data_IF_205899799311
#
_entry.id   IF_205899799311
#
_cell.length_a   1.000
_cell.length_b   1.000
_cell.length_c   1.000
_cell.angle_alpha   90.00
_cell.angle_beta   90.00
_cell.angle_gamma   90.00
#
_symmetry.space_group_name_H-M   'P 1'
#
loop_
_entity.id
_entity.type
_entity.pdbx_description
1 polymer ?
#
# COMPACT_ATOMS: atom_id res chain seq x y z
N UNK A 1 11.77 -1.84 -5.74
CA UNK A 1 11.60 -1.89 -7.25
C UNK A 1 11.89 -0.89 -8.15
N UNK A 2 12.42 -1.08 -9.11
CA UNK A 2 12.79 0.09 -10.68
C UNK A 2 11.98 1.18 -10.37
N UNK A 3 10.75 1.25 -10.07
CA UNK A 3 9.85 2.02 -9.28
C UNK A 3 10.47 3.14 -8.49
N UNK A 4 10.49 2.86 -7.49
CA UNK A 4 11.18 3.19 -6.29
C UNK A 4 12.58 3.87 -6.40
N UNK A 5 13.18 3.40 -7.18
CA UNK A 5 14.38 3.82 -7.93
C UNK A 5 14.31 5.26 -8.84
N UNK A 6 13.25 5.01 -10.00
CA UNK A 6 12.89 6.20 -10.01
C UNK A 6 12.42 7.39 -9.85
N UNK A 7 11.47 7.37 -8.58
CA UNK A 7 11.04 7.98 -7.44
C UNK A 7 12.40 9.20 -7.07
N UNK A 8 13.40 7.88 -6.46
CA UNK A 8 14.66 8.84 -5.72
C UNK A 8 15.53 9.45 -6.93
N UNK A 9 15.07 9.08 -7.91
CA UNK A 9 15.97 10.17 -9.20
C UNK A 9 15.33 10.95 -9.25
N UNK A 10 13.88 10.81 -9.55
CA UNK A 10 13.16 12.16 -9.54
C UNK A 10 13.33 13.56 -8.24
N UNK A 11 13.40 12.42 -7.16
CA UNK A 11 13.63 13.69 -6.52
C UNK A 11 15.23 14.35 -6.00
N UNK A 12 15.98 13.16 -6.92
CA UNK A 12 17.30 13.75 -6.65
C UNK A 12 17.26 15.01 -8.11
N UNK A 13 16.73 14.61 -9.15
CA UNK A 13 16.91 15.55 -10.49
C UNK A 13 16.18 16.74 -9.97
N UNK A 14 15.31 16.70 -9.32
CA UNK A 14 14.43 17.74 -9.16
C UNK A 14 14.83 18.57 -8.04
N UNK A 15 15.60 18.44 -7.03
CA UNK A 15 15.54 18.62 -5.41
C UNK A 15 14.13 19.13 -4.56
N UNK A 16 13.52 18.10 -4.62
CA UNK A 16 12.44 18.06 -4.19
C UNK A 16 12.20 16.84 -3.81
N UNK A 17 11.47 16.98 -2.62
CA UNK A 17 10.78 16.04 -2.44
C UNK A 17 9.20 15.63 -2.18
N UNK A 18 8.66 16.74 -2.99
CA UNK A 18 7.47 16.61 -2.97
C UNK A 18 7.38 16.80 -4.91
N UNK A 19 7.00 15.40 -5.84
CA UNK A 19 6.78 15.35 -6.92
C UNK A 19 5.41 16.34 -7.22
N UNK A 20 5.38 17.00 -8.77
CA UNK A 20 4.20 17.40 -9.18
C UNK A 20 3.79 16.20 -9.93
N UNK A 21 2.61 16.28 -10.49
CA UNK A 21 2.12 15.19 -11.67
C UNK A 21 2.64 15.18 -12.94
N UNK A 22 3.27 16.37 -13.51
CA UNK A 22 4.44 16.70 -14.33
C UNK A 22 5.42 15.72 -14.19
N UNK A 23 6.10 15.60 -13.41
CA UNK A 23 7.63 15.10 -12.71
C UNK A 23 7.66 13.68 -12.61
N UNK A 24 6.02 13.38 -12.03
CA UNK A 24 5.49 12.01 -11.63
C UNK A 24 5.77 10.97 -13.32
N UNK A 25 4.47 12.12 -14.56
CA UNK A 25 4.43 11.58 -15.68
C UNK A 25 6.03 11.63 -15.76
N UNK A 26 6.47 12.53 -16.43
CA UNK A 26 8.10 12.61 -17.15
C UNK A 26 8.78 11.69 -16.62
N UNK A 27 8.72 11.56 -15.14
CA UNK A 27 9.99 10.25 -14.67
C UNK A 27 8.90 8.79 -15.33
N UNK A 28 8.41 8.48 -14.93
CA UNK A 28 7.56 7.14 -15.72
C UNK A 28 7.42 6.59 -17.28
N UNK A 29 7.25 7.88 -18.14
CA UNK A 29 7.77 7.65 -19.70
C UNK A 29 9.06 7.89 -19.90
N UNK A 30 9.83 8.54 -19.21
CA UNK A 30 11.21 8.32 -19.34
C UNK A 30 11.82 7.34 -18.89
N UNK A 31 11.57 6.62 -17.68
CA UNK A 31 12.36 5.48 -17.51
C UNK A 31 11.66 4.23 -17.59
N UNK A 32 10.22 3.75 -17.78
CA UNK A 32 9.79 2.65 -18.14
C UNK A 32 9.69 2.78 -19.43
N UNK A 33 10.56 1.86 -20.18
CA UNK A 33 10.42 1.34 -21.70
C UNK A 33 9.84 0.06 -22.06
N UNK A 34 8.55 0.30 -22.12
CA UNK A 34 7.94 -1.14 -22.24
C UNK A 34 8.15 -2.26 -23.72
N UNK A 35 9.29 -1.66 -24.54
CA UNK A 35 9.38 -2.30 -25.55
C UNK A 35 11.23 -2.75 -25.30
N UNK A 36 11.60 -2.43 -24.41
CA UNK A 36 12.70 -3.16 -23.03
C UNK A 36 12.57 -3.78 -22.36
N UNK A 37 11.12 -4.56 -22.39
CA UNK A 37 10.79 -5.58 -21.33
C UNK A 37 10.44 -5.24 -19.69
N UNK A 38 9.70 -4.02 -20.03
CA UNK A 38 9.72 -3.67 -18.15
C UNK A 38 8.47 -3.89 -17.91
N UNK A 39 8.34 -5.10 -17.46
CA UNK A 39 6.84 -5.85 -17.22
C UNK A 39 6.45 -4.45 -15.92
N UNK A 40 5.10 -3.97 -15.98
CA UNK A 40 4.59 -3.36 -15.26
C UNK A 40 2.74 -4.67 -14.51
N UNK A 41 2.97 -4.36 -13.36
CA UNK A 41 1.68 -4.99 -13.01
C UNK A 41 0.00 -4.20 -12.99
N UNK A 42 -0.80 -4.34 -13.14
CA UNK A 42 -2.01 -4.46 -13.27
C UNK A 42 -2.31 -2.70 -13.26
N UNK A 43 -2.39 -2.26 -11.92
CA UNK A 43 -2.45 -0.85 -11.50
C UNK A 43 -1.69 -0.45 -12.38
N UNK A 44 -0.37 -0.81 -12.02
CA UNK A 44 0.79 0.11 -12.66
C UNK A 44 0.91 0.15 -14.43
N UNK A 45 0.89 -0.56 -15.47
CA UNK A 45 0.48 -0.82 -16.67
C UNK A 45 -0.93 0.21 -17.05
N UNK A 46 -1.86 0.26 -16.10
CA UNK A 46 -3.06 1.03 -16.37
C UNK A 46 -2.58 2.33 -16.31
N UNK A 47 -2.18 2.94 -15.09
CA UNK A 47 -1.62 4.62 -15.42
C UNK A 47 -0.61 4.84 -16.23
N UNK A 48 0.53 3.62 -15.91
CA UNK A 48 1.37 3.82 -17.37
C UNK A 48 0.83 4.41 -18.79
N UNK A 49 -0.46 3.70 -18.93
CA UNK A 49 -0.94 3.68 -20.68
C UNK A 49 -1.89 5.04 -20.62
N UNK A 50 -2.34 5.94 -19.55
CA UNK A 50 -3.51 6.61 -19.23
C UNK A 50 -2.34 7.95 -18.93
N UNK A 51 -0.92 7.98 -18.49
CA UNK A 51 0.27 8.93 -18.91
C UNK A 51 0.49 8.73 -19.99
N UNK A 52 0.34 7.65 -20.96
CA UNK A 52 0.77 8.18 -22.19
C UNK A 52 0.15 8.88 -22.97
N UNK A 53 -1.36 8.83 -22.59
CA UNK A 53 -2.76 9.29 -23.21
C UNK A 53 -2.94 10.82 -22.97
N UNK A 54 -1.90 11.27 -21.82
CA UNK A 54 -1.52 12.81 -21.34
C UNK A 54 -2.12 12.90 -19.90
N UNK A 55 -3.26 11.58 -19.26
CA UNK A 55 -3.85 11.57 -18.63
C UNK A 55 -2.73 11.65 -17.31
N UNK A 56 -2.50 12.34 -16.20
CA UNK A 56 -1.47 12.51 -15.23
C UNK A 56 -2.59 12.09 -13.66
N UNK A 57 -1.46 12.02 -12.95
CA UNK A 57 -1.79 12.01 -11.58
C UNK A 57 -2.56 12.86 -10.56
N UNK A 58 -3.20 12.97 -9.95
CA UNK A 58 -4.14 11.43 -9.29
C UNK A 58 -4.98 10.71 -10.00
N UNK A 59 -5.10 11.41 -11.07
CA UNK A 59 -6.44 11.24 -12.04
C UNK A 59 -6.10 9.85 -13.07
N UNK A 60 -4.76 9.33 -13.01
CA UNK A 60 -4.33 7.61 -13.57
C UNK A 60 -4.92 6.58 -12.66
N UNK A 61 -5.38 7.21 -11.10
CA UNK A 61 -6.04 6.29 -10.02
C UNK A 61 -7.32 6.10 -10.03
N UNK A 62 -7.94 7.51 -11.03
CA UNK A 62 -9.23 7.35 -10.45
C UNK A 62 -10.01 6.03 -10.47
N UNK A 63 -10.92 5.66 -9.89
CA UNK A 63 -11.70 4.47 -10.61
C UNK A 63 -12.44 4.10 -11.81
N UNK A 64 -12.75 5.85 -12.17
CA UNK A 64 -13.67 5.48 -13.55
C UNK A 64 -12.04 5.44 -14.64
N UNK A 65 -11.18 5.77 -14.63
CA UNK A 65 -9.97 5.27 -15.58
C UNK A 65 -9.45 4.67 -15.16
N UNK A 66 -9.10 4.05 -14.21
CA UNK A 66 -8.33 2.47 -13.55
C UNK A 66 -8.72 1.93 -12.76
N UNK A 67 -9.67 0.42 -13.14
CA UNK A 67 -10.15 -0.34 -12.78
C UNK A 67 -9.17 -1.13 -11.20
N UNK A 68 -8.09 -0.79 -11.77
CA UNK A 68 -7.29 -1.55 -10.60
C UNK A 68 -6.68 -1.06 -9.94
N UNK A 69 -7.44 0.13 -9.55
CA UNK A 69 -7.01 1.27 -8.34
C UNK A 69 -6.88 0.56 -6.60
N UNK A 70 -7.40 -0.36 -6.24
CA UNK A 70 -7.39 -1.48 -5.23
C UNK A 70 -6.44 -2.86 -5.41
N UNK A 71 -5.64 -3.00 -6.39
CA UNK A 71 -4.18 -3.26 -6.38
C UNK A 71 -2.79 -3.73 -5.54
N UNK A 72 -1.86 -4.63 -5.02
CA UNK A 72 -1.12 -4.02 -4.16
C UNK A 72 0.10 -2.93 -4.89
N UNK A 73 -0.43 -2.46 -6.06
CA UNK A 73 1.40 -2.13 -7.04
C UNK A 73 1.76 -0.88 -6.00
N UNK A 74 0.98 0.19 -5.39
CA UNK A 74 1.05 1.56 -4.70
C UNK A 74 2.10 0.21 -3.33
N UNK A 75 1.79 -0.44 -2.62
CA UNK A 75 2.46 -1.01 -1.69
C UNK A 75 3.68 -1.72 -1.79
N UNK A 76 4.15 -1.85 -3.03
CA UNK A 76 5.67 -2.19 -3.97
C UNK A 76 6.13 -1.10 -4.24
N UNK A 77 5.77 0.06 -4.45
CA UNK A 77 6.70 1.10 -5.12
C UNK A 77 6.63 2.38 -4.01
N UNK A 78 5.80 2.29 -3.24
CA UNK A 78 6.00 3.54 -2.43
C UNK A 78 6.34 3.78 -0.81
N UNK A 79 6.98 2.09 -0.17
CA UNK A 79 6.98 2.03 1.02
C UNK A 79 8.61 2.67 1.40
N UNK A 80 9.36 2.72 0.09
CA UNK A 80 10.94 3.77 0.34
C UNK A 80 10.53 5.07 1.30
N UNK A 81 9.26 5.97 0.73
CA UNK A 81 9.15 7.01 1.27
C UNK A 81 9.03 7.17 3.05
N UNK A 82 8.66 5.69 3.53
CA UNK A 82 8.34 5.81 5.00
C UNK A 82 10.26 5.71 5.13
N UNK A 83 11.50 5.27 4.42
CA UNK A 83 12.31 4.52 4.87
C UNK A 83 13.21 6.20 4.56
N UNK A 84 13.09 7.35 3.86
CA UNK A 84 13.50 8.46 3.57
C UNK A 84 12.78 9.96 4.49
N UNK A 85 11.63 9.12 5.46
CA UNK A 85 11.39 10.31 6.62
C UNK A 85 11.15 9.50 7.90
N UNK A 86 13.00 8.72 8.30
CA UNK A 86 12.82 8.46 9.60
C UNK A 86 12.22 9.03 10.93
N UNK A 87 11.60 8.74 11.71
CA UNK A 87 10.69 9.20 12.51
C UNK A 87 9.75 10.51 12.41
N UNK A 88 9.43 10.53 11.12
CA UNK A 88 8.69 12.18 10.92
C UNK A 88 7.63 11.57 9.85
N UNK A 89 6.52 10.17 10.27
CA UNK A 89 5.78 9.67 9.43
C UNK A 89 4.99 10.90 8.59
N UNK A 90 4.55 12.05 8.93
CA UNK A 90 3.92 12.97 8.10
C UNK A 90 4.39 13.57 6.99
N UNK A 91 5.69 13.44 6.95
CA UNK A 91 6.85 13.88 6.08
C UNK A 91 7.04 12.73 4.84
N UNK A 92 6.84 11.54 5.05
CA UNK A 92 6.82 10.22 4.32
C UNK A 92 5.68 10.57 4.00
N UNK A 93 4.62 10.40 4.61
CA UNK A 93 2.84 10.25 4.00
C UNK A 93 2.48 11.76 2.78
N UNK A 94 3.52 12.82 3.11
CA UNK A 94 3.15 13.82 2.47
C UNK A 94 4.21 13.68 1.07
N UNK A 95 5.79 13.41 1.07
CA UNK A 95 5.91 12.75 0.00
C UNK A 95 5.85 11.51 -1.08
N UNK A 96 5.16 10.55 -0.19
CA UNK A 96 4.08 9.27 -0.81
C UNK A 96 2.89 10.12 -1.27
N UNK A 97 2.26 11.03 -1.35
CA UNK A 97 0.80 11.13 -1.17
C UNK A 97 0.44 11.08 -2.95
N UNK A 98 1.39 11.89 -3.46
CA UNK A 98 0.84 11.44 -5.37
C UNK A 98 1.01 10.46 -5.71
N UNK A 99 2.90 9.77 -5.44
CA UNK A 99 3.29 8.55 -5.83
C UNK A 99 2.29 7.52 -5.75
N UNK A 100 2.01 7.34 -4.25
CA UNK A 100 0.92 6.11 -3.91
C UNK A 100 -0.70 6.69 -5.31
N UNK A 101 -1.33 7.83 -5.20
CA UNK A 101 -2.24 8.38 -5.98
C UNK A 101 -2.15 8.10 -7.24
N UNK A 102 -0.60 7.75 -7.76
CA UNK A 102 -0.57 7.76 -9.29
C UNK A 102 -1.24 6.34 -9.70
N UNK A 103 -1.49 5.49 -9.22
CA UNK A 103 -1.83 3.72 -9.22
C UNK A 103 -2.73 3.27 -7.89
N UNK A 104 -2.93 4.04 -7.17
CA UNK A 104 -4.24 3.73 -5.94
C UNK A 104 -4.83 4.66 -5.29
N UNK A 105 -6.22 4.06 -4.92
CA UNK A 105 -7.20 4.81 -4.21
C UNK A 105 -7.68 3.86 -3.38
N UNK A 106 -8.21 4.22 -2.21
CA UNK A 106 -9.02 4.38 -1.09
C UNK A 106 -8.29 3.11 -0.55
N UNK A 107 -8.87 1.95 -0.10
CA UNK A 107 -8.15 0.95 0.69
C UNK A 107 -6.70 1.05 0.70
N UNK A 108 -6.40 0.72 -1.21
CA UNK A 108 -5.09 0.03 -1.46
C UNK A 108 -4.26 1.27 -1.17
N UNK A 109 -4.86 2.84 -1.49
CA UNK A 109 -3.62 3.94 -0.75
C UNK A 109 -3.40 3.81 0.48
N UNK A 110 -4.75 3.78 1.55
CA UNK A 110 -4.44 3.76 3.15
C UNK A 110 -3.32 2.46 3.43
N UNK A 111 -3.37 1.66 2.74
CA UNK A 111 -2.45 0.12 2.85
C UNK A 111 -1.31 0.69 2.80
N UNK A 112 -1.14 1.41 1.71
CA UNK A 112 0.26 1.92 1.44
C UNK A 112 0.87 2.98 1.94
N UNK A 113 -0.04 4.07 3.00
CA UNK A 113 0.03 4.85 3.61
C UNK A 113 0.64 3.98 4.93
N UNK A 114 -0.10 2.97 5.56
CA UNK A 114 0.07 2.02 6.85
C UNK A 114 1.71 1.83 6.82
N UNK A 115 2.13 1.54 5.86
CA UNK A 115 3.16 1.08 5.66
C UNK A 115 4.50 2.16 6.06
N UNK A 116 4.11 2.90 5.31
CA UNK A 116 4.77 4.46 5.09
C UNK A 116 5.23 4.53 6.00
N UNK A 117 3.89 5.08 7.81
CA UNK A 117 3.94 5.27 9.29
C UNK A 117 4.91 4.06 9.84
N UNK A 118 4.81 2.70 9.16
CA UNK A 118 5.43 1.83 10.23
C UNK A 118 7.03 1.94 9.94
N UNK A 119 7.69 1.79 8.47
CA UNK A 119 8.83 2.43 7.88
C UNK A 119 9.53 3.43 8.46
N UNK A 120 8.78 4.33 8.87
CA UNK A 120 9.43 5.52 9.29
C UNK A 120 9.79 5.49 10.78
N UNK A 121 8.62 4.52 11.29
CA UNK A 121 8.57 4.71 12.85
C UNK A 121 9.68 3.69 13.15
N UNK A 122 9.78 2.46 12.24
CA UNK A 122 10.85 1.65 12.69
C UNK A 122 12.51 2.03 13.17
N UNK A 123 12.83 3.33 12.88
CA UNK A 123 13.73 4.02 12.81
C UNK A 123 13.33 4.47 14.31
N UNK A 124 12.40 4.67 15.44
CA UNK A 124 12.76 5.44 16.51
C UNK A 124 13.00 4.64 17.47
N UNK A 125 14.02 5.33 18.03
CA UNK A 125 14.74 4.54 19.40
C UNK A 125 13.29 4.76 20.44
N UNK A 126 12.72 3.72 21.07
CA UNK A 126 11.62 3.96 21.88
C UNK A 126 12.32 2.46 23.53
N UNK A 127 11.60 2.97 24.55
CA UNK A 127 11.48 1.78 25.35
C UNK A 127 10.29 0.51 25.39
N UNK A 128 10.30 0.08 24.70
CA UNK A 128 10.27 -1.31 24.32
C UNK A 128 11.20 -2.36 24.92
N UNK A 129 10.86 -2.98 25.45
CA UNK A 129 10.98 -4.60 26.10
C UNK A 129 12.09 -5.39 25.06
N UNK A 130 10.69 -5.70 23.84
CA UNK A 130 11.14 -6.04 22.97
C UNK A 130 10.65 -6.12 21.61
N UNK A 131 11.65 -6.27 20.57
CA UNK A 131 11.12 -6.27 19.45
C UNK A 131 9.55 -6.29 18.67
N UNK A 132 9.09 -7.30 19.45
CA UNK A 132 7.58 -7.70 19.21
C UNK A 132 6.34 -6.25 19.59
N UNK A 133 6.70 -5.79 21.12
CA UNK A 133 6.30 -4.96 21.14
C UNK A 133 6.17 -3.66 20.45
N UNK A 134 7.55 -3.44 20.04
CA UNK A 134 7.52 -2.41 19.00
C UNK A 134 6.84 -2.30 17.92
N UNK A 135 6.97 -3.65 17.32
CA UNK A 135 6.22 -3.96 16.00
C UNK A 135 4.52 -3.47 16.23
N UNK A 136 3.88 -4.06 17.63
CA UNK A 136 2.65 -4.02 18.11
C UNK A 136 2.70 -2.55 18.19
N UNK A 137 3.44 -1.59 18.43
CA UNK A 137 3.12 -0.13 18.98
C UNK A 137 3.29 0.93 17.65
N UNK A 138 4.20 0.47 16.56
CA UNK A 138 4.20 0.52 15.37
C UNK A 138 2.62 1.03 14.54
N UNK A 139 2.34 -0.38 14.64
CA UNK A 139 1.25 -1.32 13.72
C UNK A 139 -0.01 -0.41 14.62
N UNK A 140 0.32 -0.26 15.48
CA UNK A 140 -1.10 0.78 16.45
C UNK A 140 -1.13 1.99 15.83
N UNK A 141 -0.13 2.30 15.60
CA UNK A 141 0.46 4.14 15.43
C UNK A 141 -0.41 4.24 13.66
N UNK A 142 0.52 3.08 12.89
CA UNK A 142 -0.43 3.02 11.37
C UNK A 142 -1.69 3.17 10.84
N UNK A 143 -2.11 2.02 12.05
CA UNK A 143 -3.85 1.85 12.35
C UNK A 143 -4.65 3.32 12.31
N UNK A 144 -4.08 3.81 12.77
CA UNK A 144 -5.00 5.25 12.43
C UNK A 144 -5.01 6.13 11.61
N UNK A 145 -3.84 5.79 10.11
CA UNK A 145 -4.46 6.05 8.86
C UNK A 145 -5.58 5.41 8.03
N UNK A 146 -5.94 4.59 8.71
CA UNK A 146 -7.33 3.98 8.29
C UNK A 146 -8.58 4.15 8.96
N UNK A 147 -9.00 4.71 7.35
CA UNK A 147 -11.12 4.95 7.85
C UNK A 147 -11.20 3.83 8.26
N UNK A 148 -12.08 3.77 10.04
CA UNK A 148 -12.45 3.16 10.27
C UNK A 148 -13.62 2.48 9.72
N UNK A 149 -14.53 3.12 9.02
CA UNK A 149 -15.50 2.22 8.08
C UNK A 149 -14.70 1.60 6.72
N UNK A 150 -13.24 1.42 6.78
CA UNK A 150 -12.77 0.47 5.93
C UNK A 150 -12.40 -0.79 5.97
N UNK A 151 -12.28 -1.38 4.71
CA UNK A 151 -12.48 -2.90 4.79
C UNK A 151 -10.96 -3.17 5.60
N UNK A 152 -10.31 -2.16 5.52
CA UNK A 152 -8.67 -2.45 5.51
C UNK A 152 -8.86 -2.40 6.94
N UNK A 153 -8.95 -1.30 7.92
CA UNK A 153 -9.19 -1.43 9.75
C UNK A 153 -9.91 -2.43 10.00
N UNK A 154 -11.16 -2.57 9.62
CA UNK A 154 -11.93 -3.94 9.95
C UNK A 154 -10.99 -4.93 9.88
N UNK A 155 -10.13 -5.33 8.98
CA UNK A 155 -9.39 -6.67 8.74
C UNK A 155 -8.49 -6.06 9.91
N UNK A 156 -7.61 -4.83 9.83
CA UNK A 156 -6.43 -5.41 11.16
C UNK A 156 -7.28 -5.21 12.69
N UNK A 157 -8.54 -4.58 12.96
CA UNK A 157 -9.18 -4.69 14.09
C UNK A 157 -9.66 -5.93 14.24
N UNK A 158 -9.91 -7.07 13.17
CA UNK A 158 -10.44 -8.89 13.15
C UNK A 158 -9.13 -9.19 13.94
N UNK A 159 -8.34 -9.77 13.02
CA UNK A 159 -7.29 -10.27 13.12
C UNK A 159 -6.49 -9.58 14.69
N UNK A 160 -6.13 -8.73 15.09
CA UNK A 160 -6.12 -8.07 16.77
C UNK A 160 -7.14 -8.66 17.39
N UNK A 161 -8.02 -9.16 17.33
CA UNK A 161 -9.19 -9.42 17.75
C UNK A 161 -8.66 -11.37 18.26
N UNK A 162 -8.21 -12.02 17.11
CA UNK A 162 -8.38 -12.89 17.16
C UNK A 162 -7.00 -13.39 17.58
N UNK A 163 -5.75 -12.77 17.70
CA UNK A 163 -4.56 -12.53 18.42
C UNK A 163 -5.12 -12.53 19.80
N UNK A 164 -5.76 -11.71 20.29
CA UNK A 164 -5.97 -11.32 21.50
C UNK A 164 -7.11 -12.26 22.59
N UNK A 165 -7.49 -13.16 21.22
CA UNK A 165 -8.53 -14.64 21.91
C UNK A 165 -7.75 -15.38 22.12
N UNK A 166 -6.59 -15.24 21.63
CA UNK A 166 -5.46 -16.73 21.79
C UNK A 166 -5.82 -17.61 20.69
N UNK A 167 -6.53 -17.46 19.34
CA UNK A 167 -7.01 -18.38 18.90
C UNK A 167 -5.75 -18.50 18.09
N UNK A 168 -5.04 -19.30 17.30
CA UNK A 168 -4.13 -20.24 16.34
C UNK A 168 -4.20 -19.30 15.24
N UNK A 169 -2.75 -18.90 14.71
CA UNK A 169 -2.42 -18.28 13.45
C UNK A 169 -3.53 -18.93 12.07
N UNK A 170 -3.14 -20.35 12.20
CA UNK A 170 -4.11 -20.67 11.19
C UNK A 170 -5.18 -20.63 11.06
N UNK A 171 -6.05 -20.91 12.24
CA UNK A 171 -7.19 -20.45 12.39
C UNK A 171 -7.86 -18.89 12.41
N UNK A 172 -6.73 -17.99 12.60
CA UNK A 172 -7.30 -16.98 12.66
C UNK A 172 -7.36 -16.54 10.71
N UNK A 173 -6.02 -17.24 10.18
CA UNK A 173 -6.04 -17.11 8.52
C UNK A 173 -7.12 -17.22 7.94
N UNK A 174 -7.60 -18.48 8.38
CA UNK A 174 -8.75 -19.16 7.55
C UNK A 174 -10.19 -18.43 8.06
N UNK A 175 -10.26 -18.04 9.44
CA UNK A 175 -11.45 -17.13 9.58
C UNK A 175 -11.12 -15.38 8.90
N UNK A 176 -10.40 -15.25 8.80
CA UNK A 176 -9.93 -13.71 8.00
C UNK A 176 -10.58 -13.76 6.41
N UNK A 177 -9.99 -15.02 6.01
CA UNK A 177 -10.11 -15.50 4.15
C UNK A 177 -11.87 -15.97 4.37
N UNK A 178 -12.57 -16.70 5.19
CA UNK A 178 -13.61 -17.04 5.26
C UNK A 178 -14.79 -15.26 5.18
N UNK A 179 -14.16 -14.77 5.94
CA UNK A 179 -15.07 -13.21 6.53
C UNK A 179 -14.89 -12.40 5.61
N UNK A 180 -13.98 -11.93 5.16
CA UNK A 180 -13.61 -10.41 4.10
C UNK A 180 -13.47 -11.44 2.60
N UNK A 181 -13.48 -12.79 1.98
CA UNK A 181 -13.00 -13.26 0.50
C UNK A 181 -14.36 -13.83 0.28
N UNK A 182 -14.60 -15.12 1.06
CA UNK A 182 -15.43 -16.04 0.65
C UNK A 182 -16.99 -15.92 1.10
N UNK A 183 -17.36 -15.61 2.37
CA UNK A 183 -18.74 -15.11 2.67
C UNK A 183 -18.96 -13.74 1.93
N UNK A 184 -18.18 -13.12 1.15
CA UNK A 184 -18.60 -11.60 0.00
C UNK A 184 -19.56 -11.23 1.31
N UNK A 185 -19.58 -10.63 1.98
CA UNK A 185 -20.05 -9.71 2.63
C UNK A 185 -20.13 -8.61 2.44
N UNK A 186 -20.43 -8.13 1.38
CA UNK A 186 -20.37 -7.32 0.32
C UNK A 186 -19.48 -6.31 0.35
N UNK A 187 -19.37 -5.15 1.36
CA UNK A 187 -18.53 -4.48 1.47
C UNK A 187 -16.71 -4.47 1.84
N UNK A 188 -16.80 -5.91 1.79
CA UNK A 188 -15.60 -6.45 2.87
C UNK A 188 -14.68 -7.42 2.03
N UNK A 189 -15.31 -7.53 0.38
CA UNK A 189 -14.46 -8.54 -0.43
C UNK A 189 -12.75 -7.66 -0.61
N UNK A 190 -11.74 -7.97 -0.32
CA UNK A 190 -10.67 -7.64 -1.18
C UNK A 190 -9.81 -7.79 -2.48
N UNK A 191 -11.13 -8.25 -3.50
CA UNK A 191 -11.04 -8.14 -4.88
C UNK A 191 -12.07 -8.24 -5.77
N UNK A 192 -11.96 -6.87 -6.06
CA UNK A 192 -13.65 -6.45 -6.52
C UNK A 192 -13.37 -6.70 -8.43
N UNK A 193 -11.82 -6.85 -8.88
CA UNK A 193 -11.98 -7.55 -10.10
C UNK A 193 -11.50 -8.37 -10.32
N UNK A 194 -10.15 -8.92 -9.52
CA UNK A 194 -9.19 -10.00 -9.76
C UNK A 194 -9.65 -11.06 -9.23
N UNK A 195 -10.49 -12.20 -9.86
CA UNK A 195 -10.70 -13.42 -10.05
C UNK A 195 -10.08 -14.67 -10.03
N UNK A 196 -8.22 -14.06 -10.68
CA UNK A 196 -7.51 -14.72 -10.86
C UNK A 196 -6.61 -15.42 -9.82
N UNK A 197 -6.04 -16.33 -9.56
CA UNK A 197 -5.88 -16.78 -8.12
C UNK A 197 -5.93 -16.39 -7.01
N UNK A 198 -7.43 -15.97 -6.87
CA UNK A 198 -7.86 -15.96 -5.36
C UNK A 198 -8.32 -14.05 -4.65
N UNK A 199 -7.59 -13.64 -5.89
CA UNK A 199 -7.41 -12.18 -6.05
C UNK A 199 -5.97 -11.68 -5.06
N UNK A 200 -5.14 -12.62 -5.36
CA UNK A 200 -3.43 -12.82 -5.42
C UNK A 200 -2.66 -11.11 -5.15
N UNK A 201 -3.35 -10.56 -6.59
CA UNK A 201 -2.90 -9.08 -6.70
C UNK A 201 -3.66 -8.24 -6.04
N UNK A 202 -4.57 -8.37 -5.16
CA UNK A 202 -5.54 -7.59 -4.30
C UNK A 202 -4.78 -6.70 -3.27
N UNK A 203 -4.93 -5.75 -2.67
CA UNK A 203 -3.99 -5.04 -1.60
C UNK A 203 -5.10 -5.58 -0.47
N UNK A 204 -6.11 -5.78 -0.39
CA UNK A 204 -6.54 -6.38 0.70
C UNK A 204 -6.01 -8.07 1.26
N UNK A 205 -5.80 -9.01 -0.32
CA UNK A 205 -6.05 -9.91 0.75
C UNK A 205 -4.14 -9.92 0.99
N UNK A 206 -3.37 -9.09 0.55
CA UNK A 206 -1.88 -8.94 1.12
C UNK A 206 -2.07 -8.52 2.15
N UNK A 207 -2.37 -7.00 2.45
CA UNK A 207 -2.67 -6.43 4.00
C UNK A 207 -3.34 -7.70 5.21
N UNK A 208 -4.08 -8.31 4.63
CA UNK A 208 -4.77 -8.92 5.72
C UNK A 208 -3.44 -10.38 6.09
N UNK A 209 -2.66 -11.01 4.99
CA UNK A 209 -1.88 -11.63 5.26
C UNK A 209 -0.34 -11.33 6.20
N UNK A 210 -0.61 -9.75 5.81
CA UNK A 210 1.19 -9.21 6.41
C UNK A 210 0.73 -9.06 7.72
N UNK A 211 -0.70 -8.49 8.00
CA UNK A 211 -1.48 -8.40 9.37
C UNK A 211 -1.59 -9.68 10.29
N UNK A 212 -1.79 -10.73 9.46
CA UNK A 212 -1.73 -12.02 10.66
C UNK A 212 0.02 -12.22 11.05
N UNK A 213 0.97 -12.40 9.79
CA UNK A 213 1.80 -12.42 10.01
C UNK A 213 2.79 -11.41 11.22
N UNK A 214 2.55 -10.14 11.24
CA UNK A 214 2.42 -9.14 12.37
C UNK A 214 2.31 -9.68 13.62
N UNK A 215 0.80 -9.96 14.09
CA UNK A 215 0.84 -10.33 15.48
C UNK A 215 1.19 -11.58 15.78
N UNK A 216 1.18 -12.78 14.74
CA UNK A 216 1.45 -13.58 15.10
C UNK A 216 3.21 -14.30 14.91
N UNK A 217 3.65 -13.93 14.27
CA UNK A 217 5.44 -13.77 14.03
C UNK A 217 6.00 -13.82 14.97
#
# INVERSE_FOLDING_TARGET
>A
TDIEYMYQELILENNNIKLSPEEIRYGWLKHIKAEEQNFLWVSNQRAFDLMREGIMPPETSNPKNNQFYEMIDAQLTTEIFGLYSPFYPDVGLSMAYLPIRTVARENAAWISEFYIIMHSLASLKTDHKNIKEKVFWMSSQARKILPNASYSAKMYDYVKSKYESGLSWEKARDSLNHKFQINNEHEYNWSRVDKSCNGCFAAGINFGASIVSLFYG
#
